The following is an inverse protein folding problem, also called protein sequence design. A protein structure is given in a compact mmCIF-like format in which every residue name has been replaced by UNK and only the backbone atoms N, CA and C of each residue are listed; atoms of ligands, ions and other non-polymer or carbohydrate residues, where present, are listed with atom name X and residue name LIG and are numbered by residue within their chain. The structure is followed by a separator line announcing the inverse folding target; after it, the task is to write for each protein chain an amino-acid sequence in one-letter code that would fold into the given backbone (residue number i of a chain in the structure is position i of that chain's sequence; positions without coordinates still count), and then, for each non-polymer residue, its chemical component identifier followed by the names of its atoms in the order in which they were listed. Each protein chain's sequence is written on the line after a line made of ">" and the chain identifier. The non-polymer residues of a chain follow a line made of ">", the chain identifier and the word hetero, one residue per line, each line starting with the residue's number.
data_IF_686770599631
#
_entry.id   IF_686770599631
#
_cell.length_a   1.000
_cell.length_b   1.000
_cell.length_c   1.000
_cell.angle_alpha   90.00
_cell.angle_beta   90.00
_cell.angle_gamma   90.00
#
_symmetry.space_group_name_H-M   'P 1'
#
loop_
_entity.id
_entity.type
_entity.pdbx_description
1 polymer ?
#
# COMPACT_ATOMS: atom_id res chain seq x y z
N UNK A 1 19.03 -9.11 -2.46
CA UNK A 1 18.48 -7.95 -4.15
C UNK A 1 19.74 -8.29 -4.88
N UNK A 2 21.14 -7.46 -4.27
CA UNK A 2 22.43 -7.05 -5.09
C UNK A 2 23.18 -7.90 -5.26
N UNK A 3 23.02 -9.12 -4.93
CA UNK A 3 24.04 -10.49 -4.95
C UNK A 3 23.54 -11.16 -5.81
N UNK A 4 22.53 -11.60 -6.33
CA UNK A 4 21.58 -12.20 -7.42
C UNK A 4 21.36 -11.80 -8.78
N UNK A 5 20.88 -12.76 -9.92
CA UNK A 5 20.32 -12.09 -11.02
C UNK A 5 18.83 -12.71 -11.53
N UNK A 6 18.43 -13.41 -9.79
CA UNK A 6 17.30 -14.24 -10.11
C UNK A 6 16.08 -13.67 -10.00
N UNK A 7 15.33 -13.05 -10.03
CA UNK A 7 14.12 -11.96 -9.91
C UNK A 7 14.01 -12.48 -7.98
N UNK A 8 13.77 -11.58 -7.41
CA UNK A 8 13.56 -11.85 -5.49
C UNK A 8 11.88 -11.26 -5.21
N UNK A 9 11.38 -12.20 -4.67
CA UNK A 9 9.89 -11.31 -4.47
C UNK A 9 9.73 -11.30 -2.65
N UNK A 10 10.03 -10.22 -2.42
CA UNK A 10 9.93 -9.46 -1.19
C UNK A 10 10.33 -8.01 -0.91
N UNK A 11 10.82 -7.39 0.57
CA UNK A 11 10.99 -6.33 0.41
C UNK A 11 11.93 -6.28 1.74
N UNK A 12 12.83 -5.02 1.99
CA UNK A 12 13.37 -4.89 3.18
C UNK A 12 13.22 -4.52 4.04
N UNK A 13 12.33 -3.24 4.02
CA UNK A 13 11.63 -2.94 5.15
C UNK A 13 10.26 -2.47 5.14
N UNK A 14 9.87 -2.51 5.83
CA UNK A 14 8.25 -2.03 5.94
C UNK A 14 8.08 -0.24 6.05
N UNK A 15 8.01 0.70 5.58
CA UNK A 15 8.13 1.63 5.35
C UNK A 15 6.48 2.49 5.05
N UNK A 16 5.44 2.24 5.57
CA UNK A 16 4.43 2.66 5.78
C UNK A 16 3.91 3.93 5.96
N UNK A 17 3.19 4.58 5.17
CA UNK A 17 2.47 5.95 5.57
C UNK A 17 0.94 5.76 6.07
N UNK A 18 0.59 6.94 6.37
CA UNK A 18 -0.68 7.47 6.73
C UNK A 18 -0.96 8.87 6.31
N UNK A 19 -1.65 9.37 5.17
CA UNK A 19 -1.92 11.18 4.92
C UNK A 19 -3.32 11.29 5.57
N UNK A 20 -2.96 12.11 6.45
CA UNK A 20 -4.67 12.88 7.03
C UNK A 20 -4.68 14.02 6.05
N UNK A 21 -5.49 14.15 5.14
CA UNK A 21 -6.34 15.09 4.28
C UNK A 21 -7.09 15.94 5.71
N UNK A 22 -7.22 17.04 5.11
CA UNK A 22 -8.12 18.81 5.47
C UNK A 22 -9.57 17.79 6.03
N UNK A 23 -9.82 17.25 4.66
CA UNK A 23 -11.49 16.82 4.39
C UNK A 23 -11.57 15.34 5.28
N UNK A 24 -10.72 14.80 5.76
CA UNK A 24 -10.71 13.74 6.46
C UNK A 24 -11.91 13.52 7.99
N UNK A 25 -12.46 12.50 8.16
CA UNK A 25 -13.28 12.49 9.30
C UNK A 25 -12.48 12.62 10.48
N UNK A 26 -12.92 13.22 11.76
CA UNK A 26 -11.64 13.86 12.35
C UNK A 26 -11.72 12.41 13.66
N UNK A 27 -12.88 11.89 13.80
CA UNK A 27 -12.68 10.56 14.74
C UNK A 27 -12.36 9.34 13.86
N UNK A 28 -13.17 9.34 12.76
CA UNK A 28 -12.67 8.21 12.09
C UNK A 28 -11.19 7.92 11.55
N UNK A 29 -10.56 9.45 11.21
CA UNK A 29 -8.94 9.82 10.86
C UNK A 29 -7.77 9.16 12.21
N UNK A 30 -8.54 9.73 13.45
CA UNK A 30 -7.87 9.93 14.96
C UNK A 30 -7.47 7.94 15.14
N UNK A 31 -8.69 7.06 15.01
CA UNK A 31 -8.76 5.54 14.99
C UNK A 31 -7.74 4.93 14.23
N UNK A 32 -7.98 5.54 12.45
CA UNK A 32 -7.61 4.56 11.89
C UNK A 32 -5.83 4.50 12.22
N UNK A 33 -5.59 6.08 12.64
CA UNK A 33 -3.74 6.18 12.24
C UNK A 33 -3.47 5.17 13.68
N UNK A 34 -4.21 5.89 15.40
CA UNK A 34 -3.95 4.59 16.62
C UNK A 34 -3.81 3.39 15.74
N UNK A 35 -4.90 2.63 15.28
CA UNK A 35 -4.82 1.81 15.03
C UNK A 35 -3.78 0.84 14.07
N UNK A 36 -3.14 1.59 13.39
CA UNK A 36 -2.70 1.31 12.17
C UNK A 36 -1.25 1.59 13.33
N UNK A 37 -1.24 2.12 13.94
CA UNK A 37 0.42 1.84 14.94
C UNK A 37 0.56 0.69 15.90
N UNK A 38 -1.03 0.32 16.70
CA UNK A 38 -0.81 -0.33 18.18
C UNK A 38 -1.16 -1.27 18.01
N UNK A 39 -2.43 -1.91 16.72
CA UNK A 39 -3.17 -3.11 16.52
C UNK A 39 -1.42 -4.22 16.88
N UNK A 40 -0.34 -3.85 15.65
CA UNK A 40 0.66 -5.02 15.85
C UNK A 40 1.85 -4.10 15.54
N UNK A 41 2.61 -3.41 16.62
CA UNK A 41 3.33 -1.94 15.96
C UNK A 41 4.79 -2.75 15.35
N UNK A 42 5.48 -3.99 15.30
CA UNK A 42 6.60 -4.69 14.96
C UNK A 42 6.02 -5.55 13.40
N UNK A 43 4.57 -5.14 12.58
CA UNK A 43 4.28 -5.77 11.59
C UNK A 43 5.12 -4.72 10.54
N UNK A 44 5.47 -5.34 9.40
CA UNK A 44 5.92 -4.67 7.99
C UNK A 44 4.64 -3.79 7.29
N UNK A 45 3.81 -4.17 7.67
CA UNK A 45 2.20 -2.81 7.47
C UNK A 45 1.94 -2.42 8.40
N UNK A 46 2.97 -1.69 9.64
CA UNK A 46 2.27 -0.83 10.16
C UNK A 46 2.69 0.67 10.30
N UNK A 47 2.02 1.65 10.69
CA UNK A 47 2.42 2.45 9.73
C UNK A 47 3.50 3.30 10.64
N UNK A 48 4.67 4.17 9.95
CA UNK A 48 6.01 4.19 10.28
C UNK A 48 5.74 5.70 10.13
N UNK A 49 5.34 6.51 9.34
CA UNK A 49 4.88 8.08 9.23
C UNK A 49 3.78 8.10 9.04
N UNK A 50 3.12 9.36 9.86
CA UNK A 50 1.93 10.19 9.55
C UNK A 50 1.85 11.52 8.76
N UNK A 51 1.73 11.38 8.06
CA UNK A 51 1.50 12.91 7.09
C UNK A 51 0.13 13.59 7.91
N UNK A 52 0.42 14.85 7.65
CA UNK A 52 -1.12 15.73 8.34
C UNK A 52 -0.95 16.65 7.21
N UNK A 53 -2.02 16.85 6.75
CA UNK A 53 -2.40 18.43 5.87
C UNK A 53 -2.57 19.37 7.33
N UNK A 54 -2.26 20.75 6.69
CA UNK A 54 -1.48 21.17 7.73
C UNK A 54 -3.16 21.97 8.25
N UNK A 55 -4.46 22.30 7.48
CA UNK A 55 -5.76 22.69 7.55
C UNK A 55 -6.32 21.59 8.26
N UNK A 56 -6.04 20.23 8.34
CA UNK A 56 -6.68 19.13 9.69
C UNK A 56 -6.88 19.57 10.88
N UNK A 57 -8.22 19.67 11.35
CA UNK A 57 -8.81 20.51 11.97
C UNK A 57 -8.86 19.92 13.79
N UNK A 58 -8.06 18.82 13.51
CA UNK A 58 -7.59 18.29 14.74
C UNK A 58 -6.09 17.27 15.28
N UNK A 59 -5.34 18.24 14.21
CA UNK A 59 -3.64 17.50 14.60
C UNK A 59 -3.57 17.24 16.43
N UNK A 60 -4.07 18.66 17.42
CA UNK A 60 -3.78 18.47 18.61
C UNK A 60 -4.08 17.04 19.47
N UNK A 61 -5.36 16.90 19.14
CA UNK A 61 -6.24 15.61 19.32
C UNK A 61 -5.67 14.13 18.78
N UNK A 62 -5.35 13.77 17.64
CA UNK A 62 -4.41 13.03 16.75
C UNK A 62 -3.06 12.78 17.74
N UNK A 63 -2.77 13.78 18.29
CA UNK A 63 -1.34 13.22 18.97
C UNK A 63 -1.68 12.99 20.38
N UNK A 64 -2.55 13.88 20.72
CA UNK A 64 -3.11 13.21 22.29
C UNK A 64 -3.71 12.23 22.04
N UNK A 65 -3.82 11.56 21.27
CA UNK A 65 -4.80 10.22 21.05
C UNK A 65 -3.63 8.99 20.59
N UNK A 66 -2.36 9.04 20.20
CA UNK A 66 -1.45 8.57 19.93
C UNK A 66 -0.63 8.22 21.33
N UNK A 67 -0.32 9.30 21.55
CA UNK A 67 0.75 9.47 23.15
C UNK A 67 -0.11 8.69 23.93
N UNK A 68 -1.54 8.78 24.32
CA UNK A 68 -2.68 8.14 25.20
C UNK A 68 -2.47 6.71 24.59
N UNK A 69 -2.18 6.20 23.73
CA UNK A 69 -2.31 4.55 23.04
C UNK A 69 -0.74 4.39 23.23
N UNK A 70 0.37 4.87 24.02
CA UNK A 70 1.50 4.93 24.03
C UNK A 70 2.64 4.79 23.29
N UNK A 71 1.95 5.33 22.19
CA UNK A 71 2.69 5.72 21.07
C UNK A 71 4.05 7.05 21.08
N UNK A 72 5.12 6.66 20.90
CA UNK A 72 6.01 7.93 21.03
C UNK A 72 5.58 8.65 19.34
N UNK A 73 5.89 9.75 19.68
CA UNK A 73 5.85 11.00 18.28
C UNK A 73 6.99 11.83 18.26
N UNK A 74 7.75 11.75 16.58
CA UNK A 74 9.09 11.91 16.50
C UNK A 74 8.88 13.10 15.51
N UNK A 75 8.14 14.49 15.72
CA UNK A 75 7.84 15.17 14.90
C UNK A 75 9.58 15.61 14.28
N UNK A 76 8.75 15.58 12.86
CA UNK A 76 9.78 15.98 11.55
C UNK A 76 11.55 15.72 11.41
N UNK A 77 11.54 14.35 12.00
CA UNK A 77 13.37 13.45 12.06
C UNK A 77 13.85 13.92 10.92
N UNK A 78 14.87 13.94 11.21
CA UNK A 78 16.01 14.00 9.85
C UNK A 78 16.18 12.88 8.81
N UNK A 79 16.01 11.72 8.95
CA UNK A 79 15.47 11.00 8.30
C UNK A 79 14.06 10.32 8.41
N UNK A 80 13.28 9.89 6.94
CA UNK A 80 11.53 9.28 7.11
C UNK A 80 11.87 7.78 6.70
N UNK A 81 12.82 7.06 6.26
CA UNK A 81 13.59 6.22 6.00
C UNK A 81 13.51 4.98 7.05
N UNK A 82 13.31 5.33 8.30
CA UNK A 82 13.19 4.68 9.15
C UNK A 82 12.33 3.83 9.81
N UNK A 83 12.23 2.25 9.48
CA UNK A 83 11.17 1.36 10.24
C UNK A 83 11.47 1.75 11.79
N UNK A 84 10.32 1.69 12.67
CA UNK A 84 10.88 1.87 14.02
C UNK A 84 10.32 -0.02 14.74
N UNK A 85 9.30 -0.83 14.30
CA UNK A 85 8.85 -1.90 14.48
C UNK A 85 8.35 -1.66 15.87
N UNK A 86 8.18 -0.89 16.25
CA UNK A 86 7.91 0.23 18.12
C UNK A 86 6.56 0.82 17.99
N UNK A 87 5.93 0.97 19.06
CA UNK A 87 4.88 2.19 19.10
C UNK A 87 5.85 3.38 19.27
N UNK A 88 6.69 3.57 18.18
CA UNK A 88 7.25 4.88 17.76
C UNK A 88 6.68 5.71 15.91
N UNK A 89 6.07 6.21 16.08
CA UNK A 89 5.62 7.11 14.64
C UNK A 89 6.27 8.34 14.32
N UNK A 90 6.60 8.87 13.15
CA UNK A 90 7.05 9.90 12.80
C UNK A 90 5.92 10.94 12.38
N UNK A 91 5.94 12.33 12.59
CA UNK A 91 4.75 13.03 11.88
C UNK A 91 5.63 14.45 11.36
N UNK A 92 4.97 14.78 10.05
CA UNK A 92 5.25 15.39 9.62
C UNK A 92 3.46 16.20 9.05
N UNK A 93 4.09 17.58 9.62
CA UNK A 93 2.81 18.53 8.32
C UNK A 93 3.26 18.60 6.52
N UNK A 94 2.22 18.82 6.28
CA UNK A 94 2.30 18.63 5.13
C UNK A 94 1.57 19.66 4.28
N UNK A 95 1.77 20.38 3.42
CA UNK A 95 0.76 21.58 2.63
C UNK A 95 -0.53 20.99 1.92
N UNK A 96 -0.25 20.05 0.86
CA UNK A 96 -1.20 19.40 0.25
C UNK A 96 -0.95 17.82 -0.39
N UNK A 97 -1.83 17.24 -0.89
CA UNK A 97 -2.09 16.16 -1.24
C UNK A 97 -0.83 15.74 -2.01
N UNK A 98 -0.06 17.02 -2.63
CA UNK A 98 1.26 16.19 -4.23
C UNK A 98 2.35 16.27 -2.95
N UNK A 99 2.38 17.10 -1.96
CA UNK A 99 3.59 16.90 -1.05
C UNK A 99 3.63 15.67 -0.40
N UNK A 100 2.22 15.34 0.07
CA UNK A 100 2.01 13.90 0.51
C UNK A 100 2.46 12.74 -0.16
N UNK A 101 2.04 12.39 -1.54
CA UNK A 101 2.48 11.58 -2.66
C UNK A 101 3.59 11.78 -3.05
N UNK A 102 4.23 12.51 -3.22
CA UNK A 102 5.81 13.19 -3.27
C UNK A 102 7.02 12.61 -1.94
N UNK A 103 6.55 12.78 -1.07
CA UNK A 103 7.00 12.62 0.26
C UNK A 103 6.98 10.79 0.31
N UNK A 104 5.73 10.37 0.50
CA UNK A 104 5.98 8.91 0.40
C UNK A 104 6.56 8.10 -0.70
N UNK A 105 6.79 8.18 -2.16
CA UNK A 105 7.52 7.87 -2.72
C UNK A 105 8.73 8.17 -2.89
N UNK A 106 9.16 9.20 -1.86
CA UNK A 106 10.26 9.61 -1.73
C UNK A 106 10.98 8.29 -0.37
N UNK A 107 10.54 8.08 0.47
CA UNK A 107 10.63 7.91 1.76
C UNK A 107 10.10 6.75 1.89
N UNK A 108 9.29 6.00 1.18
CA UNK A 108 8.38 4.58 1.65
C UNK A 108 8.95 3.72 0.78
N UNK A 109 8.38 2.46 1.55
CA UNK A 109 9.28 1.04 1.18
C UNK A 109 8.39 0.62 0.13
N UNK A 110 7.12 1.03 -0.57
CA UNK A 110 6.60 0.80 -2.03
C UNK A 110 5.65 -0.52 -1.10
N UNK A 111 5.41 -0.42 0.32
CA UNK A 111 4.71 -1.75 0.95
C UNK A 111 3.53 -1.19 0.75
N UNK A 112 2.54 -0.25 1.62
CA UNK A 112 1.42 -0.36 1.83
C UNK A 112 0.73 1.57 2.19
N UNK A 113 0.32 1.72 1.93
CA UNK A 113 0.58 3.43 2.16
C UNK A 113 -1.24 3.99 1.88
N UNK A 114 -1.65 4.89 2.74
CA UNK A 114 -3.10 4.77 2.92
C UNK A 114 -3.68 6.57 3.01
N UNK A 115 -4.80 6.94 2.20
CA UNK A 115 -5.44 8.52 2.51
C UNK A 115 -6.62 8.28 3.25
N UNK A 116 -6.97 8.99 4.26
CA UNK A 116 -8.13 9.63 4.78
C UNK A 116 -8.31 11.04 4.64
N UNK A 117 -9.84 10.77 3.66
CA UNK A 117 -9.94 11.90 3.40
C UNK A 117 -11.63 12.16 2.30
N UNK A 118 -12.28 12.59 2.92
CA UNK A 118 -13.34 12.86 2.04
C UNK A 118 -13.58 13.26 0.90
N UNK A 119 -12.38 14.24 0.47
CA UNK A 119 -11.98 14.52 -0.95
C UNK A 119 -11.92 14.24 -2.19
N UNK A 120 -13.09 13.58 -3.14
CA UNK A 120 -12.74 12.77 -4.05
C UNK A 120 -11.42 12.77 -5.00
N UNK A 121 -11.13 14.44 -5.22
CA UNK A 121 -9.89 15.00 -6.02
C UNK A 121 -8.12 14.42 -5.44
N UNK A 122 -8.86 14.69 -4.01
CA UNK A 122 -7.31 14.39 -3.38
C UNK A 122 -7.18 12.49 -3.37
N UNK A 123 -8.21 12.00 -3.09
CA UNK A 123 -7.60 10.09 -3.33
C UNK A 123 -7.93 9.95 -4.63
N UNK A 124 -8.56 10.43 -5.85
CA UNK A 124 -7.84 9.77 -6.82
C UNK A 124 -6.76 10.18 -7.16
N UNK A 125 -6.17 11.49 -6.61
CA UNK A 125 -4.70 11.99 -7.49
C UNK A 125 -3.93 11.07 -6.20
N UNK A 126 -4.07 10.73 -5.14
CA UNK A 126 -3.48 9.28 -4.00
C UNK A 126 -3.37 8.60 -4.46
N UNK A 127 -4.56 7.76 -5.07
CA UNK A 127 -4.75 6.22 -5.19
C UNK A 127 -3.91 6.13 -7.20
N UNK A 128 -3.69 7.15 -7.30
CA UNK A 128 -3.13 6.62 -8.99
C UNK A 128 -1.06 7.17 -9.26
N UNK A 129 -1.38 7.86 -8.22
CA UNK A 129 0.22 8.20 -7.57
C UNK A 129 1.16 8.02 -6.82
N UNK A 130 0.58 7.01 -5.77
CA UNK A 130 1.32 6.79 -4.92
C UNK A 130 1.76 5.35 -5.56
N UNK A 131 3.09 5.06 -5.30
CA UNK A 131 3.74 3.57 -5.84
C UNK A 131 4.13 2.98 -4.92
N UNK A 132 3.03 2.13 -4.27
CA UNK A 132 3.06 1.50 -3.53
C UNK A 132 2.19 -0.05 -3.66
N UNK A 133 2.67 -1.25 -3.26
CA UNK A 133 1.72 -2.34 -3.78
C UNK A 133 0.44 -2.19 -3.09
N UNK A 134 0.37 -1.75 -1.95
CA UNK A 134 -1.17 -1.84 -1.25
C UNK A 134 -1.14 0.30 -1.68
N UNK A 135 -2.53 0.41 -1.78
CA UNK A 135 -2.54 1.78 -1.87
C UNK A 135 -4.15 2.30 -1.31
N UNK A 136 -4.27 2.56 -0.35
CA UNK A 136 -5.37 2.81 0.88
C UNK A 136 -6.44 3.95 0.54
N UNK A 137 -7.52 4.19 0.91
CA UNK A 137 -8.62 5.32 0.83
C UNK A 137 -9.51 4.68 2.49
N UNK A 138 -9.36 5.45 3.39
CA UNK A 138 -10.01 5.63 4.60
C UNK A 138 -10.11 4.10 5.28
N UNK A 139 -8.63 3.40 5.56
CA UNK A 139 -8.81 2.04 5.90
C UNK A 139 -7.38 2.28 6.47
N UNK A 140 -6.76 1.10 7.83
CA UNK A 140 -5.52 1.15 8.00
C UNK A 140 -4.63 0.26 7.32
N UNK A 141 -3.55 0.43 7.23
CA UNK A 141 -2.36 0.03 6.51
C UNK A 141 -2.37 -1.14 7.17
N UNK A 142 -2.68 -2.28 8.29
CA UNK A 142 -2.94 -3.32 8.56
C UNK A 142 -3.78 -4.04 7.82
N UNK A 143 -4.28 -3.90 6.66
CA UNK A 143 -5.13 -4.74 6.14
C UNK A 143 -4.43 -5.43 5.37
N UNK A 144 -2.88 -4.77 4.51
CA UNK A 144 -2.37 -5.43 3.89
C UNK A 144 -1.56 -7.29 4.24
N UNK A 145 -2.35 -8.22 4.05
CA UNK A 145 -2.19 -9.05 4.90
C UNK A 145 -2.58 -10.56 3.63
N UNK A 146 -2.64 -11.52 3.45
CA UNK A 146 -3.03 -12.33 2.63
C UNK A 146 -4.29 -13.10 3.20
N UNK A 147 -4.33 -13.45 4.49
CA UNK A 147 -6.00 -13.79 5.35
C UNK A 147 -6.58 -12.81 4.74
N UNK A 148 -6.52 -11.74 4.97
CA UNK A 148 -7.38 -10.15 4.75
C UNK A 148 -7.81 -10.42 3.45
N UNK A 149 -7.24 -10.34 2.32
CA UNK A 149 -6.83 -10.00 1.19
C UNK A 149 -8.50 -11.62 0.57
N UNK A 150 -8.49 -12.78 1.99
CA UNK A 150 -8.73 -13.68 1.28
C UNK A 150 -7.81 -14.71 0.11
N UNK A 151 -6.69 -14.48 0.05
CA UNK A 151 -5.31 -15.05 -0.62
C UNK A 151 -5.05 -16.38 0.02
N UNK A 152 -5.80 -16.26 1.13
CA UNK A 152 -5.27 -17.18 2.26
C UNK A 152 -3.77 -17.17 3.07
N UNK A 153 -2.82 -18.00 3.42
CA UNK A 153 -1.49 -18.07 3.96
C UNK A 153 -0.10 -17.23 2.55
N UNK A 154 0.30 -16.82 3.24
CA UNK A 154 1.65 -15.63 2.64
C UNK A 154 2.45 -15.65 3.29
N UNK A 155 3.77 -16.24 1.90
CA UNK A 155 5.24 -16.20 2.84
C UNK A 155 6.01 -14.55 3.16
N UNK A 156 5.44 -13.95 2.39
CA UNK A 156 5.91 -12.69 2.58
C UNK A 156 5.15 -11.59 1.80
N UNK A 157 5.25 -10.04 1.48
CA UNK A 157 5.13 -9.16 0.42
C UNK A 157 5.84 -8.82 0.02
N UNK A 158 5.59 -8.56 -1.52
CA UNK A 158 6.50 -8.46 -2.37
C UNK A 158 6.18 -6.67 -2.76
N UNK A 159 7.35 -5.78 -2.51
CA UNK A 159 7.10 -4.38 -2.28
C UNK A 159 7.47 -4.06 -4.20
N UNK A 160 8.29 -5.10 -5.03
CA UNK A 160 9.25 -4.68 -6.37
C UNK A 160 7.74 -4.57 -6.95
N UNK A 161 8.16 -4.50 -8.44
CA UNK A 161 7.57 -4.11 -9.44
C UNK A 161 7.66 -5.59 -10.77
N UNK A 162 8.26 -6.66 -10.18
CA UNK A 162 8.46 -7.90 -9.95
C UNK A 162 7.00 -8.56 -9.65
N UNK A 163 6.47 -9.57 -10.75
CA UNK A 163 5.43 -10.22 -10.75
C UNK A 163 5.66 -11.14 -9.96
N UNK A 164 5.02 -11.95 -8.68
CA UNK A 164 3.95 -11.05 -8.10
C UNK A 164 4.16 -9.88 -6.93
N UNK A 165 3.21 -8.52 -7.22
CA UNK A 165 3.78 -7.83 -6.13
C UNK A 165 2.55 -7.86 -5.21
N UNK A 166 2.69 -7.37 -3.75
CA UNK A 166 1.87 -7.49 -2.91
C UNK A 166 2.00 -8.76 -1.91
N UNK A 167 1.02 -9.36 -0.99
CA UNK A 167 1.25 -10.25 -0.48
C UNK A 167 1.26 -11.64 -1.60
N UNK A 168 2.25 -12.94 -1.24
CA UNK A 168 2.67 -13.30 -2.09
C UNK A 168 2.37 -14.68 -1.06
N UNK A 169 1.22 -15.39 -1.98
CA UNK A 169 0.74 -17.11 -1.60
C UNK A 169 0.86 -18.01 -2.25
N UNK A 170 0.38 -18.46 -2.50
CA UNK A 170 0.37 -20.23 -3.29
C UNK A 170 0.48 -19.38 -5.16
N UNK A 171 -0.82 -18.61 -5.41
CA UNK A 171 -0.87 -18.39 -7.02
C UNK A 171 0.26 -17.44 -7.02
N UNK A 172 0.75 -16.81 -6.08
CA UNK A 172 2.16 -16.33 -6.75
C UNK A 172 3.74 -17.11 -6.76
N UNK A 173 4.12 -18.04 -6.24
CA UNK A 173 4.31 -18.93 -5.92
C UNK A 173 4.46 -19.84 -7.46
N UNK A 174 3.10 -19.90 -7.94
CA UNK A 174 3.16 -20.93 -8.81
C UNK A 174 3.26 -20.05 -10.28
N UNK A 175 3.65 -20.64 -11.47
CA UNK A 175 3.16 -20.25 -12.77
C UNK A 175 2.15 -21.13 -13.90
N UNK A 176 1.35 -20.34 -14.40
CA UNK A 176 0.29 -21.26 -15.27
C UNK A 176 1.42 -21.20 -16.57
N UNK A 177 0.73 -22.57 -17.24
CA UNK A 177 0.68 -22.53 -18.88
C UNK A 177 -0.66 -22.79 -19.54
N UNK A 178 -0.72 -22.15 -20.56
CA UNK A 178 -1.42 -22.17 -21.59
C UNK A 178 -1.77 -23.95 -22.18
N UNK A 179 -2.81 -24.18 -22.22
CA UNK A 179 -3.30 -25.45 -23.15
C UNK A 179 -4.22 -25.01 -23.46
N UNK A 180 -3.96 -25.31 -25.32
CA UNK A 180 -4.70 -25.55 -26.32
C UNK A 180 -4.72 -26.68 -27.33
N UNK A 181 -6.50 -27.12 -27.31
CA UNK A 181 -7.19 -28.36 -27.36
C UNK A 181 -7.34 -27.98 -28.99
N UNK A 182 -6.81 -28.29 -30.06
CA UNK A 182 -7.77 -28.17 -31.46
C UNK A 182 -8.38 -29.00 -32.22
N UNK A 183 -8.69 -28.88 -33.18
CA UNK A 183 -9.29 -29.99 -34.22
C UNK A 183 -8.63 -29.51 -35.41
N UNK A 184 -7.46 -29.70 -35.81
CA UNK A 184 -6.79 -28.98 -36.84
C UNK A 184 -6.82 -27.65 -37.03
N UNK A 185 -7.09 -26.89 -36.63
CA UNK A 185 -7.65 -24.96 -36.66
C UNK A 185 -6.37 -24.54 -37.40
N UNK A 186 -6.03 -23.90 -38.43
CA UNK A 186 -4.91 -22.74 -38.77
C UNK A 186 -5.29 -21.31 -38.66
N UNK A 187 -4.06 -20.52 -38.10
CA UNK A 187 -4.40 -19.22 -37.79
C UNK A 187 -4.64 -18.50 -39.30
N UNK A 188 -4.21 -19.26 -40.25
CA UNK A 188 -4.77 -17.88 -41.66
C UNK A 188 -5.85 -17.86 -42.31
N UNK A 189 -7.03 -18.39 -41.68
CA UNK A 189 -8.26 -18.22 -41.93
C UNK A 189 -8.73 -16.73 -41.31
N UNK A 190 -8.20 -16.76 -39.79
CA UNK A 190 -8.21 -15.27 -38.68
C UNK A 190 -7.38 -14.37 -39.42
N UNK A 191 -6.35 -14.78 -39.91
CA UNK A 191 -5.82 -13.70 -40.18
C UNK A 191 -6.07 -12.90 -40.97
N UNK A 192 -6.49 -13.23 -42.21
CA UNK A 192 -7.43 -13.17 -43.61
C UNK A 192 -9.14 -12.32 -43.17
N UNK A 193 -9.52 -12.57 -42.25
CA UNK A 193 -10.96 -11.88 -41.62
C UNK A 193 -11.68 -13.44 -42.17
N UNK A 194 -11.47 -13.96 -42.97
CA UNK A 194 -12.60 -14.96 -43.38
C UNK A 194 -13.29 -16.05 -41.97
N UNK A 195 -12.38 -15.72 -40.79
CA UNK A 195 -13.10 -16.32 -39.72
C UNK A 195 -12.66 -15.20 -38.19
N UNK A 196 -13.69 -15.44 -37.27
CA UNK A 196 -13.62 -13.91 -36.38
C UNK A 196 -13.69 -15.24 -34.88
N UNK A 197 -12.63 -14.56 -34.01
CA UNK A 197 -12.74 -15.08 -32.65
C UNK A 197 -13.93 -14.79 -31.78
N UNK A 198 -14.15 -16.02 -31.26
CA UNK A 198 -15.66 -15.61 -30.42
C UNK A 198 -15.06 -15.00 -28.81
N UNK A 199 -14.04 -15.70 -28.19
CA UNK A 199 -13.97 -14.77 -26.81
C UNK A 199 -14.76 -15.04 -26.18
N UNK A 200 -15.37 -15.83 -26.10
CA UNK A 200 -16.57 -16.34 -24.89
C UNK A 200 -15.21 -17.08 -23.71
N UNK A 201 -16.19 -16.83 -22.55
CA UNK A 201 -15.53 -17.02 -21.27
C UNK A 201 -16.40 -18.26 -21.19
N UNK A 202 -16.15 -19.22 -20.61
CA UNK A 202 -16.60 -20.89 -20.34
C UNK A 202 -16.86 -21.50 -19.19
#
# INVERSE_FOLDING_TARGET
>A
QENTKIPVLGHASGICHIFVDESAKKDLAIKICVDAKVQYPSACNAVETILVHKNFPAIEELKKALCSAGVKIVENPADFSVEYGDKIVSLKIVENTEEAINHINKYGSGHTDSILSENKDSVDKFMNYVDSSGVYHNASTRFSDGFRYGFGAEVGISTNKTHARGPVGLDGLTIYKYKLFGSYQTVDPYAKGEKTFTHKFI
#
